data_IF_727721743818
#
_entry.id   IF_727721743818
#
_cell.length_a   1.000
_cell.length_b   1.000
_cell.length_c   1.000
_cell.angle_alpha   90.00
_cell.angle_beta   90.00
_cell.angle_gamma   90.00
#
_symmetry.space_group_name_H-M   'P 1'
#
loop_
_entity.id
_entity.type
_entity.pdbx_description
1 polymer ?
#
# COMPACT_ATOMS: atom_id res chain seq x y z
N UNK A 1 -6.32 -5.70 -8.26
CA UNK A 1 -7.01 -4.32 -9.06
C UNK A 1 -7.57 -5.17 -10.22
N UNK A 2 -7.37 -4.60 -11.36
CA UNK A 2 -8.17 -5.00 -12.56
C UNK A 2 -8.74 -6.05 -12.50
N UNK A 3 -9.33 -7.09 -11.56
CA UNK A 3 -9.86 -8.26 -11.50
C UNK A 3 -11.18 -7.43 -10.19
N UNK A 4 -10.67 -6.15 -9.26
CA UNK A 4 -11.90 -6.01 -8.53
C UNK A 4 -12.49 -5.01 -9.80
N UNK A 5 -11.68 -4.15 -11.01
CA UNK A 5 -12.86 -3.63 -11.61
C UNK A 5 -13.59 -4.34 -12.38
N UNK A 6 -13.01 -5.36 -12.61
CA UNK A 6 -14.10 -6.32 -13.36
C UNK A 6 -15.01 -7.15 -13.02
N UNK A 7 -15.06 -7.26 -11.68
CA UNK A 7 -16.55 -7.97 -10.81
C UNK A 7 -17.31 -6.70 -10.23
N UNK A 8 -16.72 -5.43 -9.99
CA UNK A 8 -17.45 -4.19 -9.12
C UNK A 8 -18.76 -4.29 -10.64
N UNK A 9 -19.61 -3.64 -10.04
CA UNK A 9 -20.91 -3.12 -11.16
C UNK A 9 -20.35 -1.84 -11.13
N UNK A 10 -20.74 -0.96 -12.43
CA UNK A 10 -20.92 0.17 -12.63
C UNK A 10 -21.20 1.30 -11.69
N UNK A 11 -20.61 2.44 -11.46
CA UNK A 11 -20.64 2.88 -9.99
C UNK A 11 -20.42 2.31 -8.93
N UNK A 12 -19.78 1.16 -8.61
CA UNK A 12 -19.54 -0.02 -7.75
C UNK A 12 -17.97 1.01 -6.76
N UNK A 13 -18.07 0.60 -5.48
CA UNK A 13 -16.86 1.55 -4.75
C UNK A 13 -15.94 0.58 -4.34
N UNK A 14 -14.56 0.79 -4.97
CA UNK A 14 -13.43 0.11 -4.38
C UNK A 14 -13.03 1.14 -2.82
N UNK A 15 -13.09 0.20 -1.76
CA UNK A 15 -12.28 0.38 -0.82
C UNK A 15 -11.64 -0.08 0.10
N UNK A 16 -10.46 -0.39 0.74
CA UNK A 16 -9.82 -1.38 1.02
C UNK A 16 -8.86 -0.50 2.16
N UNK A 17 -8.94 -1.39 3.68
CA UNK A 17 -7.87 -0.70 4.11
C UNK A 17 -6.85 -1.77 4.15
N UNK A 18 -5.19 -1.25 3.93
CA UNK A 18 -4.00 -1.64 3.63
C UNK A 18 -2.82 -0.80 4.06
N UNK A 19 -1.34 -1.75 4.11
CA UNK A 19 -0.12 -1.06 4.33
C UNK A 19 -0.01 -0.74 2.92
N UNK A 20 1.02 0.60 3.64
CA UNK A 20 1.77 1.12 2.14
C UNK A 20 3.11 1.63 2.64
N UNK A 21 4.02 1.76 1.57
CA UNK A 21 5.03 2.57 1.95
C UNK A 21 4.84 4.26 1.73
N UNK A 22 5.11 5.09 2.27
CA UNK A 22 5.36 6.64 2.19
C UNK A 22 6.96 6.79 1.58
N UNK A 23 7.16 6.12 0.89
CA UNK A 23 8.42 6.64 0.05
C UNK A 23 9.08 5.53 -1.31
N UNK A 24 9.60 5.23 -1.77
CA UNK A 24 10.39 4.50 -3.10
C UNK A 24 11.22 3.07 -2.22
N UNK A 25 10.47 2.55 -2.50
CA UNK A 25 10.26 1.15 -1.97
C UNK A 25 11.75 0.06 -2.04
N UNK A 26 12.44 0.84 -3.40
CA UNK A 26 13.87 0.28 -3.77
C UNK A 26 14.54 1.09 -2.79
N UNK A 27 14.63 2.00 -1.92
CA UNK A 27 15.87 2.13 -0.88
C UNK A 27 15.97 1.14 0.09
N UNK A 28 14.56 0.45 0.28
CA UNK A 28 15.14 -0.28 1.77
C UNK A 28 15.69 -1.33 0.79
N UNK A 29 16.50 -2.06 2.08
CA UNK A 29 17.18 -2.84 2.00
C UNK A 29 16.71 -4.04 1.55
N UNK A 30 17.72 -4.96 0.73
CA UNK A 30 16.92 -6.88 -0.13
C UNK A 30 16.17 -7.42 1.17
N UNK A 31 16.84 -7.28 2.71
CA UNK A 31 16.66 -7.96 3.13
C UNK A 31 14.93 -7.74 4.35
N UNK A 32 14.46 -6.57 4.08
CA UNK A 32 13.01 -6.12 4.04
C UNK A 32 12.44 -6.81 3.27
N UNK A 33 12.67 -7.21 1.63
CA UNK A 33 11.78 -7.41 0.72
C UNK A 33 11.66 -8.47 1.01
N UNK A 34 12.62 -9.59 1.64
CA UNK A 34 13.07 -11.09 1.57
C UNK A 34 12.65 -11.70 3.51
N UNK A 35 12.27 -10.65 4.07
CA UNK A 35 11.93 -11.33 5.32
C UNK A 35 10.27 -12.20 5.23
N UNK A 36 10.37 -12.74 6.51
CA UNK A 36 9.36 -14.01 6.18
C UNK A 36 8.14 -12.89 7.34
N UNK A 37 9.22 -12.55 8.66
CA UNK A 37 8.04 -12.40 9.46
C UNK A 37 7.37 -10.83 8.80
N UNK A 38 8.43 -9.97 8.25
CA UNK A 38 7.65 -8.83 7.84
C UNK A 38 6.60 -9.13 6.77
N UNK A 39 6.54 -10.02 5.64
CA UNK A 39 6.14 -10.48 4.73
C UNK A 39 4.84 -11.09 5.42
N UNK A 40 5.14 -11.91 6.28
CA UNK A 40 3.38 -12.38 7.37
C UNK A 40 2.66 -11.31 8.27
N UNK A 41 3.20 -9.88 8.37
CA UNK A 41 2.91 -8.71 8.87
C UNK A 41 2.63 -7.91 7.90
N UNK A 42 2.37 -8.28 6.88
CA UNK A 42 1.75 -7.24 5.49
C UNK A 42 2.61 -6.12 5.18
N UNK A 43 3.93 -5.74 5.56
CA UNK A 43 5.12 -4.90 5.26
C UNK A 43 5.73 -5.11 4.02
N UNK A 44 6.10 -6.42 3.68
CA UNK A 44 7.49 -6.66 2.84
C UNK A 44 6.54 -6.62 1.58
N UNK A 45 5.65 -6.96 1.50
CA UNK A 45 4.71 -7.29 -0.03
C UNK A 45 3.83 -5.57 0.20
N UNK A 46 4.04 -4.81 1.12
CA UNK A 46 3.02 -3.55 1.00
C UNK A 46 3.29 -2.83 -0.54
N UNK A 47 2.81 -1.70 -0.84
CA UNK A 47 2.86 -1.22 -2.40
C UNK A 47 3.02 0.58 -2.29
N UNK A 48 3.54 0.77 -2.67
CA UNK A 48 3.85 2.97 -2.75
C UNK A 48 2.38 3.36 -2.62
N UNK A 49 2.27 4.15 -1.57
CA UNK A 49 1.26 5.04 -1.93
C UNK A 49 0.90 5.57 -3.56
N UNK A 50 1.93 5.67 -4.15
CA UNK A 50 1.92 5.94 -5.50
C UNK A 50 1.71 5.27 -6.06
N UNK A 51 1.65 4.24 -6.03
CA UNK A 51 1.61 2.84 -7.05
C UNK A 51 0.38 2.40 -6.92
N UNK A 52 -0.42 2.48 -5.74
CA UNK A 52 -1.41 2.06 -5.86
C UNK A 52 -2.47 3.22 -6.03
N UNK A 53 -2.21 4.46 -6.27
CA UNK A 53 -2.94 5.64 -7.04
C UNK A 53 -2.76 5.24 -8.45
N UNK A 54 -1.83 4.45 -9.23
CA UNK A 54 -1.25 4.37 -10.60
C UNK A 54 -2.32 2.90 -11.22
N UNK A 55 -1.81 1.99 -10.52
CA UNK A 55 -3.01 0.79 -10.79
C UNK A 55 -4.53 0.93 -10.61
N UNK A 56 -5.33 1.89 -9.84
CA UNK A 56 -6.49 1.83 -9.66
C UNK A 56 -6.39 2.85 -11.07
N UNK A 57 -6.16 4.06 -10.88
CA UNK A 57 -6.31 4.79 -12.84
C UNK A 57 -5.97 3.91 -13.41
N UNK A 58 -4.74 3.34 -14.00
CA UNK A 58 -4.65 2.27 -14.76
C UNK A 58 -5.53 1.45 -15.01
N UNK A 59 -6.61 0.98 -14.10
CA UNK A 59 -7.81 0.22 -13.96
C UNK A 59 -9.01 0.80 -14.58
N UNK A 60 -8.78 1.97 -14.23
CA UNK A 60 -9.91 2.96 -14.85
C UNK A 60 -11.23 3.36 -13.79
N UNK A 61 -10.16 2.66 -12.39
CA UNK A 61 -11.08 3.43 -11.70
C UNK A 61 -10.81 4.91 -11.62
N UNK A 62 -12.21 5.81 -10.61
CA UNK A 62 -11.97 6.78 -10.99
C UNK A 62 -12.35 7.11 -9.38
N UNK A 63 -11.86 9.02 -8.99
CA UNK A 63 -12.11 9.43 -7.35
C UNK A 63 -11.40 8.56 -6.74
N UNK A 64 -9.57 8.34 -7.35
CA UNK A 64 -8.71 7.61 -6.75
C UNK A 64 -8.25 8.61 -5.41
N UNK A 65 -8.33 7.85 -4.32
CA UNK A 65 -7.66 8.61 -2.76
C UNK A 65 -7.12 7.29 -2.18
N UNK A 66 -5.85 7.62 -1.64
CA UNK A 66 -4.84 6.90 -0.54
C UNK A 66 -4.94 7.81 0.68
N UNK A 67 -5.91 7.71 1.94
CA UNK A 67 -5.31 8.06 2.84
C UNK A 67 -4.54 7.63 3.87
N UNK A 68 -3.68 7.85 4.29
CA UNK A 68 -2.91 7.77 5.46
C UNK A 68 -3.74 7.50 6.74
N UNK A 69 -3.76 6.53 7.50
CA UNK A 69 -4.82 6.97 8.69
C UNK A 69 -3.78 6.53 10.11
N UNK A 70 -2.50 5.70 9.52
CA UNK A 70 -1.99 5.69 10.55
C UNK A 70 -0.21 5.27 10.27
N UNK A 71 0.54 5.91 10.41
CA UNK A 71 2.28 6.02 10.34
C UNK A 71 3.03 5.28 11.74
N UNK A 72 3.40 3.44 11.18
CA UNK A 72 4.41 3.16 12.10
C UNK A 72 5.74 3.52 11.95
N UNK A 73 5.94 3.68 13.68
CA UNK A 73 7.42 4.08 13.86
C UNK A 73 7.87 2.70 14.06
N UNK A 74 9.46 2.53 13.53
CA UNK A 74 9.74 1.10 13.17
C UNK A 74 10.11 0.45 14.64
N UNK A 75 10.01 0.66 15.99
CA UNK A 75 9.78 -0.33 16.51
C UNK A 75 8.30 -0.86 17.29
N UNK A 76 7.69 -0.23 16.59
CA UNK A 76 6.24 -1.03 16.61
C UNK A 76 6.34 -2.64 15.93
N UNK A 77 7.08 -2.72 14.94
CA UNK A 77 7.37 -3.82 13.73
C UNK A 77 7.89 -4.30 14.40
N UNK A 78 7.66 -5.65 14.87
CA UNK A 78 8.20 -7.10 14.69
C UNK A 78 8.93 -7.65 13.47
N UNK A 79 10.37 -7.87 13.96
CA UNK A 79 11.13 -8.72 13.09
C UNK A 79 12.17 -7.27 12.52
N UNK A 80 12.04 -6.27 12.47
CA UNK A 80 13.54 -5.30 12.29
C UNK A 80 14.00 -5.18 13.66
N UNK A 81 15.17 -4.95 12.60
CA UNK A 81 17.04 -4.91 13.34
C UNK A 81 17.53 -3.83 12.83
N UNK A 82 18.72 -2.74 13.75
CA UNK A 82 19.41 -2.13 13.12
C UNK A 82 19.24 -1.60 12.31
N UNK A 83 20.00 -1.59 11.13
CA UNK A 83 19.53 -1.08 9.17
C UNK A 83 18.35 -1.23 9.00
N UNK A 84 17.51 -2.28 9.50
CA UNK A 84 16.11 -2.59 8.48
C UNK A 84 15.43 -1.36 9.21
N UNK A 85 14.97 -1.21 10.48
CA UNK A 85 14.76 0.11 10.93
C UNK A 85 14.99 1.45 11.06
N UNK A 86 15.91 1.66 10.23
CA UNK A 86 16.61 3.11 9.93
C UNK A 86 16.21 3.17 8.66
N UNK A 87 16.21 2.24 7.77
CA UNK A 87 15.75 2.34 6.53
C UNK A 87 13.87 2.42 6.19
N UNK A 88 13.06 2.00 7.73
CA UNK A 88 12.09 2.83 7.51
C UNK A 88 11.53 3.30 8.13
N UNK A 89 12.83 3.69 8.74
CA UNK A 89 12.41 5.77 8.91
C UNK A 89 12.35 6.56 7.69
N UNK A 90 13.55 6.31 6.81
CA UNK A 90 12.95 6.93 5.45
C UNK A 90 11.75 6.99 4.64
N UNK A 91 11.41 5.53 4.66
CA UNK A 91 10.25 4.82 3.42
C UNK A 91 9.58 4.65 4.75
N UNK A 92 8.56 5.14 5.25
CA UNK A 92 7.68 4.80 6.35
C UNK A 92 6.74 4.25 6.48
N UNK A 93 5.95 2.77 6.70
CA UNK A 93 5.50 2.14 6.82
C UNK A 93 3.88 2.83 7.03
N UNK A 94 2.73 2.61 6.51
CA UNK A 94 1.80 2.92 7.30
C UNK A 94 0.40 2.49 6.18
N UNK A 95 -0.87 2.30 7.77
CA UNK A 95 -1.86 1.80 7.21
C UNK A 95 -2.55 3.18 6.30
N UNK A 96 -3.06 3.00 5.34
CA UNK A 96 -4.04 3.63 4.58
C UNK A 96 -5.53 3.19 4.09
N UNK A 97 -6.33 3.80 4.18
CA UNK A 97 -7.87 3.63 3.46
C UNK A 97 -8.02 4.25 2.15
N UNK A 98 -8.22 2.86 1.56
CA UNK A 98 -7.48 3.57 -0.35
C UNK A 98 -9.34 3.53 -0.82
N UNK A 99 -9.13 4.03 -1.39
CA UNK A 99 -10.87 4.38 -1.96
C UNK A 99 -10.89 4.91 -4.06
N UNK A 100 -12.27 4.24 -4.12
CA UNK A 100 -11.96 4.40 -5.48
C UNK A 100 -13.25 4.46 -5.71
N UNK A 101 -13.72 4.87 -7.22
CA UNK A 101 -14.98 4.00 -7.64
C UNK A 101 -14.42 3.86 -9.23
N UNK A 102 -15.85 2.97 -9.66
CA UNK A 102 -15.73 2.14 -11.18
C UNK A 102 -17.05 3.78 -11.76
N UNK A 103 -16.63 3.69 -12.95
CA UNK A 103 -17.30 4.84 -13.31
C UNK A 103 -18.76 4.31 -13.80
N UNK A 104 -19.57 5.10 -13.83
CA UNK A 104 -21.11 4.79 -14.13
C UNK A 104 -21.35 4.89 -15.43
N UNK A 105 -21.58 3.66 -16.27
CA UNK A 105 -22.30 3.50 -17.66
C UNK A 105 -23.33 4.90 -17.72
N UNK A 106 -22.25 6.05 -18.82
CA UNK A 106 -23.79 6.85 -19.21
C UNK A 106 -24.66 6.37 -19.89
#
# INVERSE_FOLDING_TARGET
ISEAFRVLQPGGRFAVSDVVFLGEKHKLPPRVAWSVELWSGCISGALEKGEYEALLSQAGFVEVAVEVTHTYPPEQIAGLSGEEAEALRAVPAASAFIRSRKPKVK
#
